data_IF_614025848082
#
_entry.id   IF_614025848082
#
_cell.length_a   1.000
_cell.length_b   1.000
_cell.length_c   1.000
_cell.angle_alpha   90.00
_cell.angle_beta   90.00
_cell.angle_gamma   90.00
#
_symmetry.space_group_name_H-M   'P 1'
#
loop_
_entity.id
_entity.type
_entity.pdbx_description
1 polymer ?
#
# COMPACT_ATOMS: atom_id res chain seq x y z
N UNK A 1 -0.26 -1.72 8.67
CA UNK A 1 -1.58 -0.83 8.84
C UNK A 1 -1.11 -0.04 10.72
N UNK A 2 -0.90 0.74 10.56
CA UNK A 2 -0.97 2.00 12.04
C UNK A 2 -1.99 2.43 12.65
N UNK A 3 -3.47 1.88 12.44
CA UNK A 3 -4.67 2.31 12.53
C UNK A 3 -5.58 1.26 12.35
N UNK A 4 -6.58 0.90 13.01
CA UNK A 4 -7.92 -0.03 12.38
C UNK A 4 -9.09 1.20 11.28
N UNK A 5 -9.65 0.61 10.06
CA UNK A 5 -9.91 1.31 9.32
C UNK A 5 -11.59 1.19 10.40
N UNK A 6 -12.10 0.34 10.94
CA UNK A 6 -13.36 0.71 11.18
C UNK A 6 -13.63 1.67 12.10
N UNK A 7 -12.34 1.75 13.53
CA UNK A 7 -12.19 2.63 14.37
C UNK A 7 -11.68 3.65 14.72
N UNK A 8 -10.92 3.45 14.10
CA UNK A 8 -9.97 4.24 13.98
C UNK A 8 -8.01 3.68 15.06
N UNK A 9 -8.55 2.88 15.90
CA UNK A 9 -7.90 2.64 16.90
C UNK A 9 -6.17 2.30 16.79
N UNK A 10 -5.86 2.93 17.66
CA UNK A 10 -4.23 1.70 17.38
C UNK A 10 -3.90 0.76 16.86
N UNK A 11 -3.53 0.00 15.55
CA UNK A 11 -3.21 -1.39 16.17
C UNK A 11 -2.07 -1.83 16.93
N UNK A 12 -2.44 -2.63 17.29
CA UNK A 12 -1.39 -3.56 18.26
C UNK A 12 -1.45 -4.91 18.11
N UNK A 13 -0.73 -4.90 16.53
CA UNK A 13 -0.01 -6.08 16.12
C UNK A 13 -1.28 -7.88 16.12
N UNK A 14 -2.19 -7.52 16.94
CA UNK A 14 -3.19 -8.85 16.60
C UNK A 14 -3.88 -8.88 14.98
N UNK A 15 -4.60 -10.19 14.94
CA UNK A 15 -5.21 -10.49 14.09
C UNK A 15 -6.59 -9.33 13.69
N UNK A 16 -7.63 -9.16 15.06
CA UNK A 16 -8.51 -8.65 15.07
C UNK A 16 -8.07 -7.27 15.96
N UNK A 17 -8.93 -6.42 15.92
CA UNK A 17 -8.71 -4.77 16.59
C UNK A 17 -9.40 -5.26 18.02
N UNK A 18 -8.59 -4.65 18.93
CA UNK A 18 -8.97 -4.97 20.67
C UNK A 18 -10.09 -3.93 21.05
N UNK A 19 -10.14 -2.95 19.78
CA UNK A 19 -11.56 -2.17 20.36
C UNK A 19 -12.70 -2.53 19.73
N UNK A 20 -12.79 -2.51 18.46
CA UNK A 20 -14.11 -3.02 17.96
C UNK A 20 -14.35 -4.59 17.48
N UNK A 21 -13.52 -4.95 17.62
CA UNK A 21 -13.12 -6.61 17.57
C UNK A 21 -13.51 -6.94 15.68
N UNK A 22 -13.35 -6.06 15.16
CA UNK A 22 -13.18 -6.56 13.75
C UNK A 22 -11.90 -6.89 13.46
N UNK A 23 -12.25 -8.32 12.45
CA UNK A 23 -11.28 -8.74 11.72
C UNK A 23 -10.26 -8.17 10.65
N UNK A 24 -9.23 -7.93 10.80
CA UNK A 24 -7.84 -7.41 10.56
C UNK A 24 -7.10 -8.49 9.83
N UNK A 25 -7.35 -9.94 10.06
CA UNK A 25 -6.40 -10.98 9.44
C UNK A 25 -5.96 -11.05 7.77
N UNK A 26 -7.07 -10.79 7.10
CA UNK A 26 -7.03 -10.64 5.65
C UNK A 26 -6.87 -9.44 5.35
N UNK A 27 -6.50 -8.32 6.10
CA UNK A 27 -6.15 -6.89 5.50
C UNK A 27 -4.58 -7.42 5.92
N UNK A 28 -4.01 -7.55 6.86
CA UNK A 28 -2.74 -7.66 7.43
C UNK A 28 -2.34 -8.76 6.65
N UNK A 29 -2.62 -10.25 5.99
CA UNK A 29 -2.43 -10.93 4.89
C UNK A 29 -1.72 -10.23 3.59
N UNK A 30 -2.78 -9.51 3.12
CA UNK A 30 -2.22 -8.47 2.19
C UNK A 30 -1.23 -7.62 2.24
N UNK A 31 -1.35 -6.75 3.08
CA UNK A 31 0.09 -5.83 3.46
C UNK A 31 1.15 -6.46 3.80
N UNK A 32 1.44 -7.93 4.12
CA UNK A 32 2.59 -8.82 4.75
C UNK A 32 2.94 -9.65 2.76
N UNK A 33 2.02 -9.98 1.78
CA UNK A 33 2.36 -10.77 0.52
C UNK A 33 3.03 -9.50 0.06
N UNK A 34 2.11 -7.99 -0.13
CA UNK A 34 3.01 -7.16 -1.18
C UNK A 34 4.09 -7.04 -0.29
N UNK A 35 4.38 -6.57 1.08
CA UNK A 35 5.59 -6.73 1.67
C UNK A 35 7.01 -7.36 1.43
N UNK A 36 6.28 -9.16 1.06
CA UNK A 36 7.65 -9.96 0.28
C UNK A 36 7.65 -10.18 -1.03
N UNK A 37 6.43 -9.12 -2.14
CA UNK A 37 6.60 -9.00 -3.18
C UNK A 37 7.60 -7.93 -3.59
N UNK A 38 7.86 -6.90 -2.87
CA UNK A 38 8.92 -5.74 -2.76
C UNK A 38 10.11 -6.77 -2.64
N UNK A 39 10.08 -7.31 -1.15
CA UNK A 39 11.70 -7.81 -1.26
C UNK A 39 11.79 -8.76 -2.37
N UNK A 40 11.08 -9.31 -2.90
CA UNK A 40 11.40 -10.11 -4.31
C UNK A 40 11.91 -9.23 -5.59
N UNK A 41 11.19 -8.10 -5.76
CA UNK A 41 11.63 -7.07 -6.48
C UNK A 41 13.00 -6.57 -6.59
N UNK A 42 13.26 -6.19 -5.04
CA UNK A 42 14.54 -5.77 -4.90
C UNK A 42 15.39 -6.90 -4.94
N UNK A 43 15.29 -8.07 -4.86
CA UNK A 43 16.02 -8.90 -4.88
C UNK A 43 16.75 -8.79 -6.40
N UNK A 44 15.66 -9.31 -7.21
CA UNK A 44 15.53 -9.28 -8.48
C UNK A 44 16.72 -8.01 -9.05
N UNK A 45 16.01 -7.08 -9.02
CA UNK A 45 16.88 -5.58 -9.20
C UNK A 45 18.67 -6.26 -8.76
N UNK A 46 19.25 -6.37 -7.18
CA UNK A 46 20.10 -7.21 -7.37
C UNK A 46 20.60 -7.92 -8.04
N UNK A 47 20.12 -8.84 -8.64
CA UNK A 47 20.92 -10.26 -9.47
C UNK A 47 20.69 -9.68 -10.96
N UNK A 48 20.07 -8.38 -11.21
CA UNK A 48 19.89 -7.96 -12.41
C UNK A 48 18.92 -8.48 -13.51
N UNK A 49 17.82 -9.43 -12.64
CA UNK A 49 16.62 -9.87 -13.44
C UNK A 49 15.63 -8.74 -13.49
N UNK A 50 15.82 -7.63 -14.69
CA UNK A 50 14.54 -6.42 -14.82
C UNK A 50 13.22 -7.14 -14.84
N UNK A 51 13.26 -7.83 -15.51
CA UNK A 51 11.79 -8.53 -15.62
C UNK A 51 10.88 -9.15 -14.24
N UNK A 52 12.02 -10.13 -13.96
CA UNK A 52 11.52 -10.40 -12.38
C UNK A 52 11.39 -9.24 -11.07
N UNK A 53 12.00 -8.50 -11.16
CA UNK A 53 11.24 -6.96 -10.54
C UNK A 53 10.15 -6.68 -10.80
N UNK A 54 10.28 -6.06 -11.91
CA UNK A 54 9.05 -5.73 -12.53
C UNK A 54 7.68 -6.42 -12.30
N UNK A 55 7.84 -7.44 -12.36
CA UNK A 55 6.39 -8.13 -12.19
C UNK A 55 6.35 -8.35 -10.31
N UNK A 56 7.08 -8.35 -10.08
CA UNK A 56 6.89 -8.32 -8.20
C UNK A 56 6.76 -7.16 -8.29
N UNK A 57 7.53 -5.87 -7.90
CA UNK A 57 7.26 -5.10 -7.95
C UNK A 57 5.34 -4.42 -8.48
N UNK A 58 5.18 -4.67 -9.60
CA UNK A 58 3.57 -4.73 -9.94
C UNK A 58 2.37 -5.86 -8.91
N UNK A 59 3.08 -6.68 -8.93
CA UNK A 59 2.22 -7.75 -7.74
C UNK A 59 2.23 -6.90 -6.23
N UNK A 60 3.17 -6.54 -6.10
CA UNK A 60 3.08 -5.74 -4.71
C UNK A 60 1.95 -4.57 -4.51
N UNK A 61 1.83 -3.37 -5.91
CA UNK A 61 1.32 -2.35 -6.12
C UNK A 61 -0.05 -2.93 -6.14
N UNK A 62 -0.61 -3.90 -6.86
CA UNK A 62 -1.77 -4.42 -6.94
C UNK A 62 -2.53 -4.98 -5.65
N UNK A 63 -1.28 -5.25 -4.76
CA UNK A 63 -2.17 -5.90 -3.57
C UNK A 63 -2.14 -4.81 -2.82
N UNK A 64 -0.83 -4.24 -2.34
CA UNK A 64 -1.06 -2.95 -1.53
C UNK A 64 -0.33 -1.54 -2.02
N UNK A 65 -1.19 -0.72 -2.74
CA UNK A 65 -1.12 0.47 -3.14
C UNK A 65 -0.06 1.15 -2.47
N UNK A 66 0.96 1.17 -1.21
CA UNK A 66 1.50 2.00 -0.76
C UNK A 66 2.25 2.92 -1.21
N UNK A 67 2.98 4.34 -0.58
CA UNK A 67 4.28 4.60 -0.95
C UNK A 67 5.44 3.80 -1.84
N UNK A 68 5.85 2.76 -0.42
CA UNK A 68 6.95 1.25 -0.43
C UNK A 68 6.60 0.42 -1.78
N UNK A 69 5.11 0.52 -2.42
CA UNK A 69 5.05 -0.29 -3.21
C UNK A 69 4.99 0.45 -4.53
N UNK A 70 4.86 1.54 -4.51
CA UNK A 70 4.62 2.30 -5.87
C UNK A 70 6.41 2.89 -5.71
N UNK A 71 6.93 3.07 -4.73
CA UNK A 71 8.38 3.35 -5.07
C UNK A 71 9.16 2.11 -5.72
N UNK A 72 9.27 0.80 -4.92
CA UNK A 72 9.65 -0.11 -5.66
C UNK A 72 9.33 -0.34 -7.47
N UNK A 73 8.18 0.03 -7.84
CA UNK A 73 7.24 -0.10 -9.01
C UNK A 73 8.24 1.06 -9.80
N UNK A 74 8.38 1.99 -9.16
CA UNK A 74 9.03 3.61 -9.76
C UNK A 74 11.02 2.68 -9.95
N UNK A 75 11.53 2.17 -9.23
CA UNK A 75 13.10 2.27 -9.18
C UNK A 75 12.94 0.83 -10.65
N UNK A 76 12.01 0.15 -10.73
CA UNK A 76 11.77 -0.98 -11.66
C UNK A 76 11.51 -0.25 -13.06
N UNK A 77 10.87 0.80 -13.07
CA UNK A 77 10.79 1.42 -14.84
C UNK A 77 12.46 2.58 -14.55
N UNK A 78 12.65 2.74 -13.65
CA UNK A 78 14.06 3.36 -13.81
C UNK A 78 14.87 2.57 -14.89
N UNK A 79 15.30 1.30 -14.10
CA UNK A 79 15.95 0.06 -14.53
C UNK A 79 15.93 -0.32 -15.62
N UNK A 80 14.77 -0.40 -16.03
CA UNK A 80 13.94 -0.53 -17.48
C UNK A 80 14.22 0.86 -18.67
N UNK A 81 14.42 1.63 -18.41
CA UNK A 81 14.81 3.07 -18.99
C UNK A 81 12.83 3.64 -19.45
N UNK A 82 12.50 3.10 -18.63
CA UNK A 82 10.96 3.74 -18.96
C UNK A 82 10.86 5.03 -18.04
N UNK A 83 11.21 6.05 -18.01
CA UNK A 83 11.30 7.34 -17.37
C UNK A 83 10.34 7.74 -17.85
N UNK A 84 8.85 7.73 -18.50
CA UNK A 84 7.53 8.84 -18.32
C UNK A 84 7.14 7.45 -17.23
N UNK A 85 7.04 6.11 -17.45
CA UNK A 85 6.56 5.29 -15.80
C UNK A 85 6.98 5.66 -14.66
N UNK A 86 8.50 5.68 -14.26
CA UNK A 86 8.67 6.05 -13.17
C UNK A 86 8.50 7.67 -12.70
N UNK A 87 8.47 8.61 -13.78
CA UNK A 87 7.94 9.98 -13.23
C UNK A 87 6.60 9.95 -12.70
N UNK A 88 5.73 9.14 -13.35
CA UNK A 88 4.45 9.11 -12.84
C UNK A 88 4.40 8.73 -12.08
N UNK A 89 5.02 7.65 -11.75
CA UNK A 89 4.85 7.30 -9.98
C UNK A 89 5.54 7.86 -9.25
N UNK A 90 6.20 8.53 -9.38
CA UNK A 90 7.08 9.90 -8.71
C UNK A 90 5.90 10.36 -7.60
N UNK A 91 5.34 11.13 -9.28
CA UNK A 91 4.24 12.28 -8.56
C UNK A 91 3.64 11.74 -7.83
N UNK A 92 3.13 10.55 -8.00
CA UNK A 92 1.69 9.68 -7.31
C UNK A 92 2.31 9.90 -5.92
N UNK A 93 3.27 8.91 -5.47
CA UNK A 93 4.27 9.16 -4.34
C UNK A 93 3.81 10.55 -3.62
N UNK A 94 5.23 11.51 -4.40
CA UNK A 94 4.79 12.74 -3.25
C UNK A 94 3.45 13.27 -3.59
N UNK A 95 2.32 13.15 -3.99
CA UNK A 95 1.12 13.48 -3.85
C UNK A 95 0.82 12.87 -2.56
N UNK A 96 0.70 11.48 -1.98
CA UNK A 96 0.20 10.81 -1.11
C UNK A 96 0.87 11.05 -0.18
N UNK A 97 2.33 11.41 0.39
CA UNK A 97 3.45 11.94 1.09
C UNK A 97 2.99 13.05 1.85
N UNK A 98 1.42 13.60 2.03
CA UNK A 98 1.62 14.86 2.67
C UNK A 98 1.08 14.17 3.80
N UNK A 99 1.30 15.26 5.12
CA UNK A 99 0.94 14.79 6.29
C UNK A 99 -0.39 14.35 6.83
N UNK A 100 -0.38 12.87 7.11
CA UNK A 100 -1.20 11.76 7.06
C UNK A 100 -2.26 12.46 8.08
N UNK A 101 -3.90 12.65 7.59
CA UNK A 101 -4.90 12.67 8.21
C UNK A 101 -6.26 12.21 7.86
N UNK A 102 -6.12 12.00 6.74
CA UNK A 102 -7.70 12.11 6.20
C UNK A 102 -7.97 11.25 5.00
N UNK A 103 -7.59 9.73 4.82
CA UNK A 103 -8.23 8.97 4.27
C UNK A 103 -8.91 7.43 4.50
N UNK A 104 -9.76 7.82 5.68
CA UNK A 104 -10.75 6.62 5.57
C UNK A 104 -12.20 7.04 6.13
N UNK A 105 -12.44 8.74 6.22
CA UNK A 105 -14.20 9.58 6.62
C UNK A 105 -14.73 9.43 5.62
N UNK A 106 -15.27 8.58 5.10
CA UNK A 106 -16.75 8.59 4.14
C UNK A 106 -17.85 7.45 3.87
N UNK A 107 -17.79 6.85 4.83
CA UNK A 107 -18.72 6.00 5.22
C UNK A 107 -19.78 5.70 6.30
N UNK A 108 -20.57 6.54 7.24
CA UNK A 108 -21.13 6.64 8.12
C UNK A 108 -22.09 7.86 8.66
N UNK A 109 -23.13 7.96 8.31
CA UNK A 109 -24.32 9.44 8.72
C UNK A 109 -24.81 10.53 7.52
N UNK A 110 -25.59 9.99 6.90
CA UNK A 110 -26.52 10.35 6.14
C UNK A 110 -28.10 9.82 7.33
N UNK A 111 -28.00 10.79 8.34
CA UNK A 111 -29.07 11.23 9.19
C UNK A 111 -29.96 11.59 8.10
N UNK A 112 -30.95 10.86 8.28
CA UNK A 112 -32.61 11.69 7.71
C UNK A 112 -33.06 12.69 8.79
N UNK A 113 -33.38 14.07 8.60
CA UNK A 113 -34.18 14.04 9.19
C UNK A 113 -35.74 13.90 9.10
N UNK A 114 -36.15 13.04 10.22
CA UNK A 114 -37.37 12.77 10.39
C UNK A 114 -37.89 14.17 10.72
N UNK A 115 -39.39 14.15 9.68
CA UNK A 115 -40.85 15.10 10.49
C UNK A 115 -40.59 16.37 11.52
#
# INVERSE_FOLDING_TARGET
>A
MERCPTCGARHAGGPSCHRCRTDLGQVLAIERAAARHRRQARAALEHGDREAARAHAGRACALHRSPESLTALAVTALAAGDFPAALRLWREIRAGSGPIGRQYSTRGGAGNPLE
#
